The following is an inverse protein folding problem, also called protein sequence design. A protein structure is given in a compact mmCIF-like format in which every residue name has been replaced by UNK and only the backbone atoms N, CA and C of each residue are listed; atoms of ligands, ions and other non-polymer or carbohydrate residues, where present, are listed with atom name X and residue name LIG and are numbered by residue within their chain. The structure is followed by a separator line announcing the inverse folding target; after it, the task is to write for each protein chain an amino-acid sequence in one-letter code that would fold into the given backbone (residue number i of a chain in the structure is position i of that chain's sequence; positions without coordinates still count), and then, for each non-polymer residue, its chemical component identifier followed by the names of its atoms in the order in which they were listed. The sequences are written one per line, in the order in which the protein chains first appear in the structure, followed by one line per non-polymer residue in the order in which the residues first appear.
data_IF_037148216235
#
_entry.id   IF_037148216235
#
_cell.length_a   1.000
_cell.length_b   1.000
_cell.length_c   1.000
_cell.angle_alpha   90.00
_cell.angle_beta   90.00
_cell.angle_gamma   90.00
#
_symmetry.space_group_name_H-M   'P 1'
#
loop_
_entity.id
_entity.type
_entity.pdbx_description
1 polymer ?
#
# COMPACT_ATOMS: atom_id res chain seq x y z
N UNK A 1 -6.41 1.96 3.37
CA UNK A 1 -6.40 0.52 2.50
C UNK A 1 -5.04 -0.44 2.71
N UNK A 2 -4.90 -1.29 3.24
CA UNK A 2 -3.70 -1.91 2.69
C UNK A 2 -4.09 -3.56 1.88
N UNK A 3 -3.46 -3.49 0.48
CA UNK A 3 -3.25 -4.74 -0.28
C UNK A 3 -2.22 -5.11 -0.55
N UNK A 4 -1.96 -6.34 -0.70
CA UNK A 4 -1.02 -7.29 -0.95
C UNK A 4 -1.21 -8.95 -0.45
N UNK A 5 -0.43 -9.93 -0.49
CA UNK A 5 -0.23 -11.00 -0.62
C UNK A 5 -0.27 -11.76 0.30
N UNK A 6 -0.43 -10.88 1.38
CA UNK A 6 -0.29 -11.16 2.54
C UNK A 6 -1.83 -11.86 2.88
N UNK A 7 -2.97 -11.17 2.27
CA UNK A 7 -4.31 -11.95 2.70
C UNK A 7 -4.69 -11.24 3.52
N UNK A 8 -6.25 -11.37 4.31
CA UNK A 8 -6.96 -11.52 5.21
C UNK A 8 -5.81 -11.40 6.35
N UNK A 9 -4.49 -12.00 6.78
CA UNK A 9 -4.23 -12.68 8.08
C UNK A 9 -3.43 -11.19 8.43
N UNK A 10 -3.18 -9.86 7.82
CA UNK A 10 -2.32 -8.88 7.96
C UNK A 10 -2.99 -8.55 9.16
N UNK A 11 -2.59 -8.41 10.54
CA UNK A 11 -2.77 -7.79 11.65
C UNK A 11 -2.25 -6.17 11.47
N UNK A 12 -3.56 -4.71 10.92
CA UNK A 12 -3.25 -3.56 11.48
C UNK A 12 -2.42 -2.83 12.57
N UNK A 13 -2.50 -3.55 13.51
CA UNK A 13 -1.82 -3.58 14.88
C UNK A 13 -0.61 -3.99 14.98
N UNK A 14 -0.47 -4.88 14.05
CA UNK A 14 0.77 -5.58 14.58
C UNK A 14 1.44 -5.25 13.28
N UNK A 15 1.77 -4.86 12.39
CA UNK A 15 1.91 -3.88 11.07
C UNK A 15 2.28 -2.29 11.52
N UNK A 16 1.23 -1.67 12.24
CA UNK A 16 1.70 -0.62 13.24
C UNK A 16 2.55 -0.75 14.39
N UNK A 17 2.78 -1.35 14.89
CA UNK A 17 4.08 -1.99 15.98
C UNK A 17 5.19 -2.23 15.12
N UNK A 18 5.69 -3.07 14.51
CA UNK A 18 6.76 -3.19 13.39
C UNK A 18 7.10 -1.79 12.72
N UNK A 19 6.59 -0.75 12.56
CA UNK A 19 6.82 -0.22 11.54
C UNK A 19 6.70 -0.14 10.32
N UNK A 20 5.73 -0.89 9.98
CA UNK A 20 5.37 -0.91 8.87
C UNK A 20 4.28 -0.06 7.70
N UNK A 21 3.44 0.08 8.63
CA UNK A 21 2.44 1.26 8.58
C UNK A 21 2.46 2.30 9.52
N UNK A 22 2.34 4.02 9.66
CA UNK A 22 2.75 4.97 10.43
C UNK A 22 1.55 4.31 11.48
N UNK A 23 2.26 5.18 12.83
CA UNK A 23 1.41 4.92 14.00
C UNK A 23 0.19 6.04 14.57
N UNK A 24 -0.99 5.24 14.60
CA UNK A 24 -2.58 5.97 14.86
C UNK A 24 -2.83 5.68 13.72
N UNK A 25 -2.49 5.25 12.60
CA UNK A 25 -3.75 4.72 11.75
C UNK A 25 -4.25 3.27 11.69
N UNK A 26 -3.49 2.47 12.17
CA UNK A 26 -3.79 0.86 12.62
C UNK A 26 -5.74 1.11 12.22
N UNK A 27 -6.36 1.74 13.32
CA UNK A 27 -7.92 1.95 12.94
C UNK A 27 -8.30 1.89 12.21
N UNK A 28 -7.77 2.46 11.21
CA UNK A 28 -8.21 3.25 9.87
C UNK A 28 -8.01 2.11 8.94
N UNK A 29 -6.58 1.11 9.18
CA UNK A 29 -6.38 0.81 8.05
C UNK A 29 -6.99 -0.72 8.28
N UNK A 30 -7.69 -0.97 6.72
CA UNK A 30 -8.54 -2.19 6.53
C UNK A 30 -7.50 -3.17 5.24
N UNK A 31 -7.26 -4.61 5.95
CA UNK A 31 -6.43 -5.29 4.75
C UNK A 31 -7.29 -5.61 3.59
N UNK A 32 -7.07 -5.58 1.80
CA UNK A 32 -7.92 -5.96 0.92
C UNK A 32 -7.67 -7.29 0.51
N UNK A 33 -6.53 -7.81 1.01
CA UNK A 33 -5.69 -8.69 0.06
C UNK A 33 -5.39 -8.39 -1.17
N UNK A 34 -5.30 -9.22 -2.30
CA UNK A 34 -5.16 -9.38 -3.62
C UNK A 34 -6.28 -8.49 -4.58
N UNK A 35 -5.82 -6.97 -4.15
CA UNK A 35 -6.19 -5.95 -4.94
C UNK A 35 -6.35 -5.71 -6.29
N UNK A 36 -5.49 -6.20 -6.97
CA UNK A 36 -4.78 -6.51 -8.70
C UNK A 36 -6.00 -7.46 -8.66
N UNK A 37 -5.84 -8.70 -8.13
CA UNK A 37 -7.04 -9.73 -8.72
C UNK A 37 -8.44 -9.37 -8.52
N UNK A 38 -8.81 -8.74 -7.42
CA UNK A 38 -10.20 -8.24 -7.19
C UNK A 38 -10.41 -7.66 -8.20
N UNK A 39 -9.46 -6.42 -9.13
CA UNK A 39 -9.71 -5.48 -9.72
C UNK A 39 -9.95 -6.19 -11.42
N UNK A 40 -9.10 -7.11 -11.84
CA UNK A 40 -8.88 -7.66 -13.14
C UNK A 40 -10.25 -8.29 -12.76
N UNK A 41 -10.80 -9.11 -12.22
CA UNK A 41 -12.60 -9.44 -11.65
C UNK A 41 -13.50 -8.61 -12.23
N UNK A 42 -13.36 -7.60 -11.26
CA UNK A 42 -14.21 -6.36 -11.99
C UNK A 42 -14.09 -5.96 -13.42
N UNK A 43 -12.50 -5.91 -13.59
CA UNK A 43 -12.97 -5.41 -15.24
C UNK A 43 -13.40 -6.47 -16.10
N UNK A 44 -13.66 -7.52 -15.88
CA UNK A 44 -14.11 -8.96 -16.87
C UNK A 44 -15.57 -8.85 -16.56
N UNK A 45 -15.84 -8.35 -15.35
CA UNK A 45 -17.84 -8.94 -15.59
C UNK A 45 -18.29 -7.28 -15.69
N UNK A 46 -16.94 -5.53 -15.57
CA UNK A 46 -17.84 -4.54 -15.85
C UNK A 46 -17.03 -3.67 -16.58
N UNK A 47 -17.32 -3.89 -17.76
CA UNK A 47 -17.08 -2.98 -18.88
C UNK A 47 -16.99 -1.83 -18.65
N UNK A 48 -17.68 -0.84 -17.96
CA UNK A 48 -17.59 0.70 -17.56
C UNK A 48 -16.76 0.78 -16.43
N UNK A 49 -15.85 -0.34 -15.84
CA UNK A 49 -15.31 -0.04 -15.07
C UNK A 49 -13.94 -0.11 -15.58
N UNK A 50 -13.55 0.02 -17.00
CA UNK A 50 -12.62 -0.09 -17.77
C UNK A 50 -12.17 1.22 -18.14
N UNK A 51 -13.07 1.90 -18.10
CA UNK A 51 -12.75 3.94 -18.31
C UNK A 51 -12.75 4.13 -17.08
N UNK A 52 -13.20 3.85 -16.37
CA UNK A 52 -12.58 4.79 -14.51
C UNK A 52 -11.18 3.98 -14.78
N UNK A 53 -11.09 2.92 -14.62
CA UNK A 53 -9.17 2.83 -14.41
C UNK A 53 -8.51 3.13 -15.74
N UNK A 54 -9.10 3.36 -16.88
CA UNK A 54 -7.89 4.74 -17.66
C UNK A 54 -7.74 6.00 -17.41
N UNK A 55 -8.99 6.24 -16.63
CA UNK A 55 -8.76 7.59 -15.62
C UNK A 55 -7.73 7.46 -15.14
N UNK A 56 -8.24 6.82 -13.61
CA UNK A 56 -7.11 6.28 -13.07
C UNK A 56 -5.91 6.43 -13.10
N UNK A 57 -5.38 5.75 -14.43
CA UNK A 57 -4.04 4.93 -14.61
C UNK A 57 -3.58 6.48 -14.96
N UNK A 58 -4.17 6.85 -16.33
CA UNK A 58 -3.44 8.68 -16.51
C UNK A 58 -3.25 9.66 -15.28
N UNK A 59 -4.11 9.57 -14.31
CA UNK A 59 -3.54 10.45 -13.52
C UNK A 59 -2.92 10.32 -12.54
N UNK A 60 -2.21 8.41 -12.38
CA UNK A 60 -1.21 8.24 -11.71
C UNK A 60 -0.12 8.71 -12.37
N UNK A 61 0.59 9.28 -10.75
CA UNK A 61 2.20 9.71 -11.00
C UNK A 61 3.31 8.82 -10.62
N UNK A 62 4.68 8.42 -10.98
CA UNK A 62 5.41 7.83 -10.75
C UNK A 62 6.05 9.00 -9.97
N UNK A 63 6.53 8.21 -8.62
CA UNK A 63 8.03 9.31 -8.16
C UNK A 63 8.83 8.32 -7.97
N UNK A 64 10.28 8.77 -8.66
CA UNK A 64 11.61 7.99 -8.29
C UNK A 64 11.94 8.26 -6.85
N UNK A 65 12.14 7.04 -6.67
CA UNK A 65 12.93 6.92 -5.10
C UNK A 65 14.28 6.57 -5.04
N UNK A 66 14.24 5.90 -5.88
CA UNK A 66 15.90 4.95 -6.21
C UNK A 66 16.67 6.47 -5.96
N UNK A 67 16.83 7.65 -6.36
CA UNK A 67 17.71 8.75 -6.65
C UNK A 67 17.65 9.57 -5.34
N UNK A 68 16.45 9.75 -4.68
CA UNK A 68 15.99 10.36 -3.59
C UNK A 68 16.66 10.46 -2.08
N UNK A 69 17.36 11.37 -1.73
CA UNK A 69 18.57 11.57 -0.87
C UNK A 69 17.30 11.23 0.67
N UNK A 70 16.46 12.04 0.57
CA UNK A 70 15.21 12.38 1.67
C UNK A 70 14.98 10.90 1.93
N UNK A 71 14.49 9.85 0.61
CA UNK A 71 14.18 8.49 0.81
C UNK A 71 15.00 7.71 1.58
N UNK A 72 15.78 7.59 1.11
CA UNK A 72 17.45 6.74 1.21
C UNK A 72 17.74 7.63 2.59
N UNK A 73 17.72 8.39 3.24
CA UNK A 73 18.54 8.96 4.67
C UNK A 73 16.59 8.08 5.78
N UNK A 74 15.73 8.43 4.87
CA UNK A 74 14.40 7.65 5.86
C UNK A 74 14.87 6.02 5.72
N UNK A 75 14.64 5.43 4.82
CA UNK A 75 14.94 4.07 4.70
C UNK A 75 16.32 3.18 5.70
N UNK A 76 16.92 4.26 5.43
CA UNK A 76 18.09 3.74 6.37
C UNK A 76 17.87 3.91 7.57
N UNK A 77 17.59 5.09 8.15
CA UNK A 77 17.07 5.14 9.65
C UNK A 77 15.82 4.48 10.18
N UNK A 78 15.17 3.79 9.79
CA UNK A 78 13.79 2.61 9.84
C UNK A 78 14.20 1.12 9.88
N UNK A 79 15.55 0.65 9.54
CA UNK A 79 15.83 -0.50 9.04
C UNK A 79 16.01 -1.52 10.05
N UNK A 80 16.15 -0.39 11.45
CA UNK A 80 16.45 -1.27 12.54
C UNK A 80 15.91 -1.01 13.73
N UNK A 81 14.42 -0.81 12.84
CA UNK A 81 13.44 -0.75 14.47
C UNK A 81 13.11 0.05 14.77
N UNK A 82 14.17 0.84 14.75
CA UNK A 82 14.92 1.90 16.80
C UNK A 82 13.36 2.34 16.58
N UNK A 83 13.03 3.20 15.37
CA UNK A 83 12.22 4.23 15.39
C UNK A 83 10.61 4.39 16.14
N UNK A 84 10.28 2.59 16.14
CA UNK A 84 9.23 2.37 16.73
C UNK A 84 8.81 1.73 17.59
N UNK A 85 10.25 1.85 18.91
CA UNK A 85 10.39 1.81 20.38
C UNK A 85 9.95 2.80 21.14
#
# INVERSE_FOLDING_TARGET
MLAGGFGSFLSPWSAQGIGLIPHGIAERTRALGNAAGAGAVMLLLDKDAIEKSLEIAVRAQTIELSTDAFFTKHYIANMAFESFV
#
